data_IF_801847577829
#
_entry.id   IF_801847577829
#
_cell.length_a   1.000
_cell.length_b   1.000
_cell.length_c   1.000
_cell.angle_alpha   90.00
_cell.angle_beta   90.00
_cell.angle_gamma   90.00
#
_symmetry.space_group_name_H-M   'P 1'
#
loop_
_entity.id
_entity.type
_entity.pdbx_description
1 polymer ?
#
# COMPACT_ATOMS: atom_id res chain seq x y z
N UNK A 1 -2.69 -16.86 -5.09
CA UNK A 1 -3.66 -15.91 -5.09
C UNK A 1 -5.04 -16.09 -5.93
N UNK A 2 -6.18 -15.31 -5.72
CA UNK A 2 -7.50 -16.01 -6.11
C UNK A 2 -7.56 -14.59 -7.40
N UNK A 3 -7.45 -15.31 -8.42
CA UNK A 3 -8.06 -14.13 -9.06
C UNK A 3 -9.50 -13.78 -9.27
N UNK A 4 -9.64 -12.20 -9.33
CA UNK A 4 -11.04 -11.52 -9.01
C UNK A 4 -11.77 -11.10 -10.27
N UNK A 5 -12.72 -11.56 -10.45
CA UNK A 5 -12.97 -11.18 -11.83
C UNK A 5 -14.03 -9.79 -11.95
N UNK A 6 -13.93 -8.78 -12.21
CA UNK A 6 -15.15 -7.41 -12.64
C UNK A 6 -15.40 -6.97 -13.93
N UNK A 7 -16.54 -6.74 -14.07
CA UNK A 7 -16.76 -6.37 -14.85
C UNK A 7 -16.80 -4.60 -15.41
N UNK A 8 -16.15 -4.30 -16.19
CA UNK A 8 -15.41 -2.86 -16.47
C UNK A 8 -16.15 -2.16 -17.41
N UNK A 9 -16.46 -0.50 -17.43
CA UNK A 9 -17.48 -0.33 -18.65
C UNK A 9 -16.25 0.66 -19.10
N UNK A 10 -15.81 0.91 -20.35
CA UNK A 10 -15.18 1.92 -21.14
C UNK A 10 -15.93 3.25 -20.89
N UNK A 11 -15.32 4.32 -20.63
CA UNK A 11 -15.70 5.25 -20.86
C UNK A 11 -15.19 6.75 -21.55
N UNK A 12 -16.02 7.78 -22.24
CA UNK A 12 -15.63 8.72 -22.72
C UNK A 12 -15.80 10.04 -21.97
N UNK A 13 -16.77 10.12 -21.13
CA UNK A 13 -16.78 11.31 -20.35
C UNK A 13 -15.78 11.78 -19.26
N UNK A 14 -15.29 12.74 -19.29
CA UNK A 14 -14.23 13.36 -18.39
C UNK A 14 -14.56 13.90 -17.32
N UNK A 15 -13.68 14.82 -16.72
CA UNK A 15 -14.20 16.15 -15.32
C UNK A 15 -14.94 15.38 -14.46
N UNK A 16 -14.94 16.67 -13.50
CA UNK A 16 -15.28 16.78 -12.51
C UNK A 16 -16.85 16.09 -11.83
N UNK A 17 -17.26 16.72 -13.26
CA UNK A 17 -19.14 16.54 -13.09
C UNK A 17 -19.37 15.08 -13.64
N UNK A 18 -19.05 14.33 -14.84
CA UNK A 18 -18.81 13.08 -14.64
C UNK A 18 -18.47 12.38 -13.70
N UNK A 19 -17.01 11.92 -12.95
CA UNK A 19 -16.68 11.47 -12.27
C UNK A 19 -17.78 11.31 -10.74
N UNK A 20 -18.30 12.58 -10.52
CA UNK A 20 -19.70 12.64 -9.53
C UNK A 20 -20.54 11.73 -9.75
N UNK A 21 -20.85 12.09 -11.36
CA UNK A 21 -22.38 11.41 -11.44
C UNK A 21 -21.52 9.53 -11.50
N UNK A 22 -20.67 9.34 -11.69
CA UNK A 22 -20.28 7.91 -11.73
C UNK A 22 -19.94 7.56 -10.32
N UNK A 23 -19.78 8.19 -9.30
CA UNK A 23 -19.85 7.88 -7.80
C UNK A 23 -21.00 7.98 -7.24
N UNK A 24 -22.20 8.47 -7.41
CA UNK A 24 -23.71 8.89 -7.61
C UNK A 24 -24.30 7.13 -7.65
N UNK A 25 -23.95 6.59 -8.87
CA UNK A 25 -24.31 5.38 -9.44
C UNK A 25 -23.82 3.91 -8.63
N UNK A 26 -23.10 4.19 -7.47
CA UNK A 26 -22.23 3.82 -6.91
C UNK A 26 -21.02 2.70 -7.49
N UNK A 27 -20.68 3.91 -8.45
CA UNK A 27 -19.82 3.18 -9.51
C UNK A 27 -18.57 3.77 -9.29
N UNK A 28 -16.67 3.39 -9.60
CA UNK A 28 -15.99 3.94 -9.41
C UNK A 28 -15.32 4.00 -10.48
N UNK A 29 -15.43 5.31 -11.11
CA UNK A 29 -13.93 6.07 -11.96
C UNK A 29 -12.60 5.24 -11.64
N UNK A 30 -12.19 4.49 -12.81
CA UNK A 30 -10.54 4.15 -12.79
C UNK A 30 -10.01 4.18 -14.17
N UNK A 31 -8.88 3.90 -14.30
CA UNK A 31 -7.69 4.11 -15.29
C UNK A 31 -6.82 2.67 -15.31
N UNK A 32 -6.63 2.07 -16.23
CA UNK A 32 -6.09 1.27 -16.58
C UNK A 32 -4.53 1.30 -17.54
N UNK A 33 -3.39 1.20 -17.28
CA UNK A 33 -2.20 1.70 -17.99
C UNK A 33 -1.16 0.99 -17.99
N UNK A 34 -0.50 0.87 -18.93
CA UNK A 34 0.67 -0.48 -19.15
C UNK A 34 1.34 -0.61 -20.12
N UNK A 35 2.30 -1.07 -20.47
CA UNK A 35 3.16 -1.53 -21.46
C UNK A 35 3.12 -0.66 -22.61
N UNK A 36 3.23 0.58 -22.37
CA UNK A 36 3.02 1.50 -23.15
C UNK A 36 2.02 1.92 -24.39
N UNK A 37 1.04 1.16 -24.47
CA UNK A 37 -0.22 1.68 -24.48
C UNK A 37 -0.93 2.77 -24.12
N UNK A 38 -1.91 3.01 -24.67
CA UNK A 38 -3.03 4.60 -24.42
C UNK A 38 -3.92 4.26 -23.01
N UNK A 39 -3.82 4.84 -21.95
CA UNK A 39 -4.32 4.84 -20.67
C UNK A 39 -5.86 4.71 -21.28
N UNK A 40 -6.49 3.61 -20.51
CA UNK A 40 -7.60 2.89 -20.81
C UNK A 40 -8.45 3.55 -19.63
N UNK A 41 -9.33 4.32 -20.45
CA UNK A 41 -10.84 4.91 -18.76
C UNK A 41 -11.22 3.92 -18.70
N UNK A 42 -12.05 3.60 -17.61
CA UNK A 42 -12.69 2.81 -16.77
C UNK A 42 -13.77 3.44 -15.94
N UNK A 43 -15.03 2.45 -15.75
CA UNK A 43 -15.89 2.58 -14.87
C UNK A 43 -15.85 1.28 -14.56
N UNK A 44 -15.79 1.15 -12.72
CA UNK A 44 -16.30 0.08 -12.20
C UNK A 44 -17.10 -0.13 -11.12
N UNK A 45 -17.83 -1.16 -10.71
CA UNK A 45 -18.74 -1.60 -10.15
C UNK A 45 -18.40 -1.53 -8.70
N UNK A 46 -18.94 -0.71 -7.73
CA UNK A 46 -17.70 0.03 -6.04
C UNK A 46 -17.71 -1.16 -5.46
N UNK A 47 -19.05 -2.07 -5.29
CA UNK A 47 -19.06 -3.11 -4.20
C UNK A 47 -18.13 -3.85 -4.69
N UNK A 48 -18.25 -4.57 -5.77
CA UNK A 48 -16.94 -5.50 -6.09
C UNK A 48 -15.64 -4.97 -5.99
N UNK A 49 -15.35 -3.76 -6.20
CA UNK A 49 -14.19 -3.36 -6.57
C UNK A 49 -13.72 -3.45 -5.22
N UNK A 50 -14.57 -2.69 -4.14
CA UNK A 50 -14.10 -2.50 -2.89
C UNK A 50 -14.31 -4.07 -1.76
N UNK A 51 -14.73 -5.26 -2.24
CA UNK A 51 -14.78 -6.41 -1.88
C UNK A 51 -13.19 -7.09 -2.24
N UNK A 52 -12.71 -6.71 -3.59
CA UNK A 52 -11.71 -7.41 -4.20
C UNK A 52 -10.33 -6.54 -3.27
N UNK A 53 -10.45 -5.28 -3.04
CA UNK A 53 -9.45 -4.44 -2.39
C UNK A 53 -9.26 -4.83 -0.89
N UNK A 54 -9.87 -5.78 -1.01
CA UNK A 54 -9.82 -6.27 0.75
C UNK A 54 -8.67 -7.26 1.10
N UNK A 55 -8.14 -7.65 0.39
CA UNK A 55 -6.98 -9.00 -0.55
C UNK A 55 -5.99 -7.73 -1.15
N UNK A 56 -4.82 -7.11 0.02
CA UNK A 56 -3.70 -6.18 -0.72
C UNK A 56 -3.15 -7.37 -1.96
N UNK A 57 -2.54 -6.41 -2.85
CA UNK A 57 -1.95 -6.41 -4.33
C UNK A 57 -2.78 -7.85 -4.89
N UNK A 58 -4.37 -7.84 -5.01
CA UNK A 58 -5.06 -8.65 -5.23
C UNK A 58 -5.12 -8.67 -6.85
N UNK A 59 -4.92 -9.87 -7.53
CA UNK A 59 -5.14 -9.92 -9.17
C UNK A 59 -6.55 -9.92 -9.75
N UNK A 60 -6.68 -8.74 -10.40
CA UNK A 60 -7.87 -8.70 -10.86
C UNK A 60 -8.16 -8.80 -12.35
N UNK A 61 -9.46 -9.15 -12.95
CA UNK A 61 -9.44 -10.00 -14.57
C UNK A 61 -10.61 -9.05 -14.35
N UNK A 62 -10.59 -7.95 -15.31
CA UNK A 62 -11.09 -7.06 -16.15
C UNK A 62 -11.72 -7.26 -17.47
N UNK A 63 -13.07 -7.44 -16.75
CA UNK A 63 -14.22 -7.87 -18.77
C UNK A 63 -14.39 -6.51 -19.18
N UNK A 64 -13.66 -5.99 -20.14
CA UNK A 64 -13.88 -4.47 -20.43
C UNK A 64 -15.00 -4.70 -21.62
N UNK A 65 -16.13 -4.13 -21.49
CA UNK A 65 -17.43 -4.17 -22.03
C UNK A 65 -17.92 -5.66 -22.68
N UNK A 66 -17.57 -6.79 -21.96
CA UNK A 66 -17.82 -8.02 -22.59
C UNK A 66 -16.98 -8.51 -23.77
N UNK A 67 -16.15 -7.87 -23.91
CA UNK A 67 -15.26 -8.09 -25.11
C UNK A 67 -13.79 -8.29 -24.93
N UNK A 68 -13.20 -7.46 -24.18
CA UNK A 68 -11.72 -7.70 -23.79
C UNK A 68 -11.15 -8.01 -22.33
N UNK A 69 -11.06 -9.20 -22.42
CA UNK A 69 -10.12 -9.26 -20.82
C UNK A 69 -8.60 -8.89 -20.59
N UNK A 70 -8.58 -8.03 -19.49
CA UNK A 70 -7.33 -8.05 -19.25
C UNK A 70 -7.04 -8.12 -17.87
N UNK A 71 -5.82 -8.60 -17.22
CA UNK A 71 -5.55 -8.96 -16.13
C UNK A 71 -4.91 -7.68 -15.37
N UNK A 72 -5.17 -7.17 -14.51
CA UNK A 72 -4.69 -5.70 -13.85
C UNK A 72 -4.35 -5.69 -11.84
N UNK A 73 -3.29 -5.23 -11.80
CA UNK A 73 -3.06 -4.78 -10.11
C UNK A 73 -2.87 -3.52 -9.87
N UNK A 74 -4.21 -3.32 -8.88
CA UNK A 74 -4.24 -1.72 -8.08
C UNK A 74 -2.84 -1.73 -7.85
N UNK A 75 -2.67 -0.29 -8.30
CA UNK A 75 -1.26 0.39 -8.25
C UNK A 75 -1.36 1.91 -7.04
N UNK A 76 -3.27 2.12 -7.24
CA UNK A 76 -3.19 3.37 -6.26
C UNK A 76 -4.49 3.10 -6.00
N UNK A 77 -4.88 3.35 -4.76
CA UNK A 77 -6.13 3.49 -4.33
C UNK A 77 -6.73 5.00 -3.66
N UNK A 78 -7.76 5.55 -4.40
CA UNK A 78 -8.24 6.79 -3.32
C UNK A 78 -9.36 6.24 -2.58
N UNK A 79 -9.31 6.98 -1.41
CA UNK A 79 -10.44 6.91 -0.57
C UNK A 79 -11.06 7.93 0.28
N UNK A 80 -12.07 8.50 0.37
CA UNK A 80 -13.00 9.10 1.37
C UNK A 80 -12.42 9.34 2.14
N UNK A 81 -11.47 10.35 2.90
CA UNK A 81 -10.98 10.09 4.19
C UNK A 81 -12.05 9.82 5.23
N UNK A 82 -13.11 10.74 5.43
CA UNK A 82 -13.96 10.76 6.29
C UNK A 82 -15.55 9.65 5.91
N UNK A 83 -15.73 9.49 4.42
CA UNK A 83 -17.07 8.32 4.98
C UNK A 83 -16.41 7.29 4.41
N UNK A 84 -15.08 6.74 3.92
CA UNK A 84 -14.26 5.53 3.36
C UNK A 84 -14.44 4.86 2.03
N UNK A 85 -15.35 5.52 1.54
CA UNK A 85 -15.72 4.79 0.30
C UNK A 85 -14.75 5.65 -0.76
N UNK A 86 -14.63 4.04 -2.49
CA UNK A 86 -13.94 4.56 -3.09
C UNK A 86 -13.85 5.97 -4.16
N UNK A 87 -12.87 6.46 -3.88
CA UNK A 87 -12.78 7.80 -5.19
C UNK A 87 -12.21 7.52 -6.67
N UNK A 88 -11.40 7.21 -6.58
CA UNK A 88 -10.12 6.54 -7.76
C UNK A 88 -9.95 5.35 -7.91
N UNK A 89 -9.33 4.60 -8.62
CA UNK A 89 -8.45 3.26 -8.35
C UNK A 89 -7.65 3.44 -9.80
N UNK A 90 -6.20 3.53 -9.86
CA UNK A 90 -5.44 3.16 -10.60
C UNK A 90 -4.95 1.96 -10.89
N UNK A 91 -4.97 1.15 -12.38
CA UNK A 91 -4.81 -0.39 -12.83
C UNK A 91 -3.64 -0.35 -13.58
N UNK A 92 -2.76 -1.10 -12.72
CA UNK A 92 -1.26 -1.70 -13.86
C UNK A 92 -1.77 -3.08 -14.72
N UNK A 93 -2.16 -2.69 -16.12
CA UNK A 93 -2.03 -3.52 -16.79
C UNK A 93 -1.04 -4.89 -16.30
N UNK A 94 -0.85 -5.67 -16.39
CA UNK A 94 0.08 -7.01 -16.31
C UNK A 94 -0.31 -8.34 -17.10
N UNK A 95 0.66 -8.89 -17.25
CA UNK A 95 0.63 -10.71 -18.51
C UNK A 95 1.48 -11.38 -16.98
N UNK A 96 0.71 -12.46 -17.17
CA UNK A 96 1.25 -13.78 -16.37
C UNK A 96 2.44 -14.19 -16.75
N UNK A 97 3.01 -14.01 -15.44
CA UNK A 97 4.66 -14.19 -15.63
C UNK A 97 5.40 -12.87 -15.86
N UNK A 98 5.17 -11.99 -15.31
CA UNK A 98 5.91 -10.83 -15.19
C UNK A 98 6.15 -10.40 -14.26
N UNK A 99 7.22 -9.66 -14.49
CA UNK A 99 7.66 -8.97 -12.60
C UNK A 99 7.06 -7.74 -12.54
N UNK A 100 7.02 -7.44 -11.79
CA UNK A 100 6.29 -5.99 -11.41
C UNK A 100 6.30 -5.64 -9.89
N UNK A 101 6.78 -4.16 -9.78
CA UNK A 101 6.89 -3.55 -8.41
C UNK A 101 5.99 -3.69 -7.65
N UNK A 102 5.58 -4.31 -6.68
CA UNK A 102 4.74 -3.94 -5.46
C UNK A 102 5.18 -3.73 -4.10
N UNK A 103 4.58 -3.16 -3.48
CA UNK A 103 3.98 -3.03 -2.05
C UNK A 103 3.84 -4.40 -1.12
N UNK A 104 4.38 -4.69 -0.39
CA UNK A 104 4.23 -5.95 0.60
C UNK A 104 4.09 -5.25 1.98
N UNK A 105 2.81 -5.48 2.62
CA UNK A 105 3.10 -5.26 4.25
C UNK A 105 4.05 -6.26 5.01
N UNK A 106 4.08 -5.17 6.09
CA UNK A 106 5.51 -6.17 6.86
C UNK A 106 4.32 -6.35 8.33
N UNK A 107 4.17 -7.72 8.55
CA UNK A 107 3.69 -8.09 9.91
C UNK A 107 4.44 -8.24 10.64
N UNK A 108 4.22 -8.05 12.30
CA UNK A 108 5.71 -8.20 12.73
C UNK A 108 4.88 -9.21 14.20
N UNK A 109 5.27 -10.33 14.69
CA UNK A 109 5.12 -11.30 15.66
C UNK A 109 6.09 -11.59 16.50
N UNK A 110 5.64 -11.88 17.57
CA UNK A 110 6.60 -12.12 18.94
C UNK A 110 5.80 -10.88 19.64
N UNK A 111 6.95 -10.95 21.11
CA UNK A 111 6.65 -10.10 22.29
C UNK A 111 8.30 -9.42 22.38
N UNK A 112 7.88 -8.08 22.51
CA UNK A 112 8.96 -7.38 22.59
C UNK A 112 9.91 -7.52 23.91
N UNK A 113 11.85 -7.22 24.22
CA UNK A 113 12.31 -7.90 25.42
C UNK A 113 11.64 -6.66 26.91
N UNK A 114 10.81 -7.47 27.90
CA UNK A 114 10.35 -6.14 28.94
C UNK A 114 10.97 -5.03 29.24
N UNK A 115 10.78 -4.29 29.49
CA UNK A 115 11.33 -2.69 30.01
C UNK A 115 11.01 -1.36 29.46
N UNK A 116 9.62 -1.45 28.71
CA UNK A 116 8.92 -0.37 28.17
C UNK A 116 9.55 -0.06 26.42
N UNK A 117 9.45 -1.21 25.96
CA UNK A 117 10.22 -0.95 24.80
C UNK A 117 9.06 -0.92 23.41
N UNK A 118 9.15 0.46 22.67
CA UNK A 118 8.52 0.47 22.09
C UNK A 118 9.13 0.05 20.32
N UNK A 119 8.31 -0.30 19.53
CA UNK A 119 8.09 -0.99 17.85
C UNK A 119 7.62 0.12 17.57
N UNK A 120 8.10 0.59 16.49
CA UNK A 120 7.97 1.95 15.37
C UNK A 120 8.45 0.99 14.05
N UNK A 121 7.46 0.98 13.22
CA UNK A 121 7.77 0.68 11.95
C UNK A 121 8.05 2.08 11.06
N UNK A 122 9.44 2.08 10.52
CA UNK A 122 10.29 3.19 10.07
C UNK A 122 9.23 2.54 8.79
N UNK A 123 9.24 1.34 8.32
CA UNK A 123 8.88 1.21 6.89
C UNK A 123 7.31 0.34 6.86
N UNK A 124 6.14 0.52 6.37
CA UNK A 124 5.20 -0.22 6.92
C UNK A 124 4.76 -0.99 5.96
N UNK A 125 5.28 -0.88 4.74
CA UNK A 125 5.36 -1.82 3.26
C UNK A 125 6.94 -1.59 2.82
N UNK A 126 7.01 -3.14 2.24
CA UNK A 126 8.23 -3.23 1.51
C UNK A 126 7.84 -2.85 0.37
N UNK A 127 8.80 -2.38 -0.71
CA UNK A 127 8.70 -2.18 -2.30
C UNK A 127 9.33 -3.52 -2.37
N UNK A 128 9.29 -4.45 -3.06
CA UNK A 128 9.84 -5.94 -3.81
C UNK A 128 9.08 -5.81 -5.33
N UNK A 129 10.01 -6.71 -6.57
CA UNK A 129 9.61 -7.02 -7.67
C UNK A 129 9.54 -8.28 -7.49
N UNK A 130 7.77 -8.89 -7.61
CA UNK A 130 7.58 -10.26 -7.51
C UNK A 130 6.55 -10.40 -8.60
N UNK A 131 6.55 -12.06 -9.27
CA UNK A 131 5.21 -12.01 -10.40
C UNK A 131 4.16 -11.73 -9.98
N UNK A 132 3.62 -10.88 -11.00
CA UNK A 132 2.23 -10.46 -10.73
C UNK A 132 1.39 -11.71 -10.22
N UNK A 133 1.39 -13.00 -11.12
CA UNK A 133 0.67 -14.16 -9.98
C UNK A 133 0.82 -15.17 -9.15
N UNK A 134 2.47 -14.66 -8.26
CA UNK A 134 2.82 -14.86 -7.22
C UNK A 134 2.94 -13.69 -6.16
N UNK A 135 2.30 -12.82 -6.05
CA UNK A 135 2.76 -11.42 -4.66
C UNK A 135 2.53 -12.05 -3.81
N UNK A 136 3.11 -12.17 -3.00
CA UNK A 136 2.44 -12.60 -0.93
C UNK A 136 1.65 -11.30 -0.25
N UNK A 137 0.96 -11.77 0.12
CA UNK A 137 -0.04 -10.64 0.84
C UNK A 137 0.66 -10.01 1.85
N UNK A 138 1.41 -10.68 2.53
CA UNK A 138 2.39 -9.90 3.48
C UNK A 138 3.57 -11.14 3.68
N UNK A 139 4.26 -10.30 4.88
CA UNK A 139 5.99 -10.94 5.00
C UNK A 139 5.78 -10.40 6.56
N UNK A 140 6.07 -11.72 7.53
CA UNK A 140 6.08 -11.66 8.66
C UNK A 140 7.57 -11.37 9.04
N UNK A 141 7.64 -10.90 10.04
CA UNK A 141 8.92 -10.27 10.87
C UNK A 141 8.99 -10.74 12.37
N UNK A 142 9.74 -11.33 12.94
CA UNK A 142 9.61 -12.09 14.19
C UNK A 142 10.86 -10.99 15.09
N UNK A 143 9.73 -10.49 16.08
CA UNK A 143 10.54 -9.48 16.61
C UNK A 143 10.79 -9.58 18.59
N UNK A 144 10.56 -10.84 18.56
CA UNK A 144 10.35 -11.47 19.83
C UNK A 144 11.80 -11.47 20.40
N UNK A 145 12.00 -10.69 21.79
CA UNK A 145 13.21 -10.62 22.85
C UNK A 145 13.93 -9.24 22.20
N UNK A 146 13.44 -8.75 20.88
CA UNK A 146 14.70 -7.42 20.77
C UNK A 146 14.40 -6.76 22.07
N UNK A 147 15.67 -5.98 21.91
CA UNK A 147 16.02 -5.03 23.07
C UNK A 147 15.71 -3.64 22.25
N UNK A 148 15.63 -2.66 23.73
CA UNK A 148 15.65 -0.59 22.61
C UNK A 148 17.13 -0.74 22.01
N UNK A 149 16.44 -0.07 20.90
CA UNK A 149 17.89 0.28 20.23
C UNK A 149 18.48 -0.96 18.99
N UNK A 150 17.57 -2.00 19.31
CA UNK A 150 17.76 -2.74 18.08
C UNK A 150 16.70 -2.26 16.52
N UNK A 151 17.16 -2.67 15.36
CA UNK A 151 16.72 -2.42 14.20
C UNK A 151 16.62 -3.45 13.63
N UNK A 152 15.93 -3.64 12.65
CA UNK A 152 15.61 -4.49 11.59
C UNK A 152 15.72 -4.38 10.34
N UNK A 153 16.79 -4.46 9.45
CA UNK A 153 17.37 -4.36 8.28
C UNK A 153 16.24 -4.90 7.04
N UNK A 154 16.21 -4.26 5.66
CA UNK A 154 15.37 -4.81 4.38
C UNK A 154 15.73 -6.01 4.36
N UNK A 155 17.01 -6.67 4.66
CA UNK A 155 18.00 -7.40 4.49
C UNK A 155 18.03 -9.42 5.26
N UNK A 156 17.31 -8.57 6.27
CA UNK A 156 17.10 -9.33 7.42
C UNK A 156 15.99 -10.22 7.07
N UNK A 157 15.03 -9.10 6.61
CA UNK A 157 13.38 -10.26 6.26
C UNK A 157 13.60 -11.45 5.50
N UNK A 158 13.04 -12.44 5.59
CA UNK A 158 12.76 -13.57 4.99
C UNK A 158 11.79 -13.70 3.95
N UNK A 159 12.46 -13.14 2.36
CA UNK A 159 11.06 -13.25 1.44
C UNK A 159 10.79 -14.69 1.18
N UNK A 160 9.84 -14.45 0.49
CA UNK A 160 8.94 -16.26 -0.31
C UNK A 160 9.85 -15.82 -1.78
N UNK A 161 9.83 -17.83 -1.88
CA UNK A 161 10.78 -17.53 -3.42
C UNK A 161 10.00 -17.08 -4.33
N UNK A 162 10.73 -16.18 -5.43
CA UNK A 162 10.52 -15.40 -6.33
C UNK A 162 10.30 -13.73 -6.60
N UNK A 163 10.47 -13.53 -4.99
CA UNK A 163 10.69 -12.20 -4.56
C UNK A 163 11.93 -11.57 -4.57
N UNK A 164 12.56 -10.46 -5.02
CA UNK A 164 13.39 -9.70 -5.37
C UNK A 164 12.87 -8.17 -3.99
N UNK A 165 13.78 -7.89 -3.19
CA UNK A 165 14.13 -6.41 -2.73
C UNK A 165 14.14 -5.60 -3.66
N UNK A 166 13.60 -4.41 -4.14
CA UNK A 166 13.46 -3.14 -4.71
C UNK A 166 13.41 -1.82 -3.97
N UNK A 167 14.67 -2.51 -2.53
CA UNK A 167 15.18 -1.07 -1.78
C UNK A 167 16.27 -1.88 -1.62
N UNK A 168 16.89 -0.38 -0.68
CA UNK A 168 18.15 -0.81 -0.18
C UNK A 168 18.26 -2.18 1.35
N UNK A 169 19.43 -2.96 0.78
CA UNK A 169 19.34 -3.81 1.80
C UNK A 169 19.35 -3.47 2.72
N UNK A 170 20.12 -2.32 3.27
CA UNK A 170 20.56 -1.64 4.59
C UNK A 170 19.66 -0.85 5.13
N UNK A 171 18.42 -0.62 4.20
CA UNK A 171 17.23 0.29 5.19
C UNK A 171 16.31 -0.17 6.65
N UNK A 172 16.26 0.32 7.01
CA UNK A 172 15.68 0.39 8.71
C UNK A 172 14.41 0.25 8.00
N UNK A 173 13.55 -0.65 8.69
CA UNK A 173 12.14 -1.48 8.48
C UNK A 173 11.70 -1.31 9.41
N UNK A 174 12.01 -2.54 10.77
CA UNK A 174 11.66 -1.80 12.36
C UNK A 174 12.45 -1.44 13.14
N UNK A 175 11.97 -0.46 14.06
CA UNK A 175 13.74 0.04 15.29
C UNK A 175 12.29 0.01 15.87
N UNK A 176 13.35 -0.78 17.39
CA UNK A 176 12.96 -0.36 18.94
C UNK A 176 13.92 0.37 19.38
N UNK A 177 12.46 1.22 20.30
CA UNK A 177 12.90 2.63 20.79
C UNK A 177 12.74 2.38 22.48
N UNK A 178 13.05 3.33 23.01
CA UNK A 178 12.89 3.09 24.96
C UNK A 178 12.42 4.02 25.18
N UNK A 179 10.86 3.27 25.91
CA UNK A 179 10.07 4.55 25.88
C UNK A 179 10.10 5.44 27.24
N UNK A 180 11.38 5.75 27.67
CA UNK A 180 11.85 6.30 28.09
C UNK A 180 12.49 7.94 28.17
N UNK A 181 12.66 7.95 26.17
CA UNK A 181 13.15 8.93 25.52
C UNK A 181 12.30 10.05 25.24
N UNK A 182 10.85 10.48 25.56
CA UNK A 182 10.47 11.68 25.67
C UNK A 182 9.96 12.23 26.43
N UNK A 183 10.73 12.63 27.47
CA UNK A 183 10.50 13.97 28.18
C UNK A 183 11.06 15.41 27.45
N UNK A 184 9.98 16.04 27.01
CA UNK A 184 10.40 17.54 26.17
C UNK A 184 11.22 18.14 27.24
N UNK A 185 12.42 18.10 27.20
CA UNK A 185 13.17 19.53 27.67
C UNK A 185 12.59 20.22 27.53
N UNK A 186 11.67 21.34 29.14
CA UNK A 186 11.31 22.45 29.31
C UNK A 186 12.26 23.40 29.80
N UNK A 187 13.10 23.30 28.84
CA UNK A 187 14.51 24.41 29.08
C UNK A 187 15.23 25.38 27.97
N UNK A 188 14.05 25.78 27.64
CA UNK A 188 13.59 26.66 26.24
C UNK A 188 12.62 28.41 26.35
N UNK A 189 12.51 28.09 27.68
CA UNK A 189 11.76 29.50 28.02
C UNK A 189 11.06 30.21 29.26
N UNK A 190 12.80 30.16 29.24
CA UNK A 190 13.44 31.34 30.72
C UNK A 190 14.89 32.35 30.16
N UNK A 191 14.24 32.70 29.15
CA UNK A 191 15.84 33.34 28.84
C UNK A 191 15.48 34.45 27.81
N UNK A 192 14.27 35.39 27.92
CA UNK A 192 13.72 36.68 26.82
C UNK A 192 13.10 37.17 27.63
N UNK A 193 13.19 38.17 29.07
CA UNK A 193 12.02 38.22 29.65
C UNK A 193 13.04 39.90 30.43
N UNK A 194 14.38 40.34 30.11
CA UNK A 194 15.33 41.09 31.23
C UNK A 194 16.19 41.90 29.97
N UNK A 195 15.54 42.45 29.10
CA UNK A 195 16.52 43.56 28.13
C UNK A 195 15.39 44.83 27.36
N UNK A 196 14.32 45.24 28.54
CA UNK A 196 13.79 46.30 27.99
C UNK A 196 13.12 46.97 29.20
N UNK A 197 13.53 47.97 29.97
CA UNK A 197 13.27 48.93 30.85
C UNK A 197 14.35 50.03 30.67
#
# INVERSE_FOLDING_TARGET
>A
MSEVKIAAESRTEFGKGAARRIRRDSKVPGVLYGHGSDPLHLTLPGHDLQMALRTPNVLIALDIDGKTKELAIPKSVQRDPIKGFLEHVDLLLVKRGEKVNVEIYVHTEGELAPGGNLLEHVLNALPVEAEATHIPESVTVSVEGLESGASILAKDITLPSGVTLDVDPDAVVLQVLSAQAEEPSEEAAEGEEAAEA
#
